data_IF_328311917552
#
_entry.id   IF_328311917552
#
_cell.length_a   1.000
_cell.length_b   1.000
_cell.length_c   1.000
_cell.angle_alpha   90.00
_cell.angle_beta   90.00
_cell.angle_gamma   90.00
#
_symmetry.space_group_name_H-M   'P 1'
#
loop_
_entity.id
_entity.type
_entity.pdbx_description
1 polymer ?
#
# COMPACT_ATOMS: atom_id res chain seq x y z
N UNK A 1 -17.82 -4.29 -8.91
CA UNK A 1 -16.46 -3.87 -9.40
C UNK A 1 -16.64 -1.77 -9.58
N UNK A 2 -16.36 -1.10 -8.43
CA UNK A 2 -16.69 -0.08 -9.17
C UNK A 2 -15.45 0.58 -9.54
N UNK A 3 -15.02 1.55 -10.57
CA UNK A 3 -13.90 2.24 -10.87
C UNK A 3 -13.60 3.92 -10.87
N UNK A 4 -12.23 4.08 -10.25
CA UNK A 4 -12.46 5.48 -9.43
C UNK A 4 -12.94 6.48 -10.29
N UNK A 5 -13.26 6.38 -11.48
CA UNK A 5 -13.95 7.51 -11.94
C UNK A 5 -15.52 7.59 -11.53
N UNK A 6 -15.99 6.16 -11.18
CA UNK A 6 -17.77 6.11 -10.68
C UNK A 6 -17.83 6.44 -9.22
N UNK A 7 -16.56 6.14 -8.44
CA UNK A 7 -16.20 6.33 -6.75
C UNK A 7 -16.23 8.26 -6.79
N UNK A 8 -15.13 8.31 -7.65
CA UNK A 8 -15.20 10.29 -8.30
C UNK A 8 -16.54 10.88 -7.91
N UNK A 9 -17.07 10.01 -9.71
CA UNK A 9 -18.64 11.00 -9.64
C UNK A 9 -19.21 10.88 -8.35
N UNK A 10 -19.35 9.64 -7.54
CA UNK A 10 -20.81 9.97 -6.30
C UNK A 10 -19.72 10.66 -5.25
N UNK A 11 -19.03 10.74 -5.01
CA UNK A 11 -18.35 11.78 -4.01
C UNK A 11 -18.84 13.20 -4.85
N UNK A 12 -18.80 13.64 -6.02
CA UNK A 12 -19.29 15.31 -6.39
C UNK A 12 -20.40 14.98 -6.62
N UNK A 13 -21.55 14.12 -6.88
CA UNK A 13 -23.11 13.92 -6.33
C UNK A 13 -23.34 13.69 -5.72
N UNK A 14 -22.56 13.92 -4.57
CA UNK A 14 -23.09 13.96 -2.84
C UNK A 14 -22.27 14.90 -1.93
N UNK A 15 -21.80 16.11 -2.61
CA UNK A 15 -21.13 17.49 -2.03
C UNK A 15 -19.36 17.04 -1.25
N UNK A 16 -19.00 16.11 -1.21
CA UNK A 16 -18.08 15.49 -0.38
C UNK A 16 -16.58 15.45 -1.32
N UNK A 17 -15.89 17.04 -0.52
CA UNK A 17 -15.06 17.61 -1.30
C UNK A 17 -13.77 16.97 -0.58
N UNK A 18 -13.65 16.55 0.86
CA UNK A 18 -12.40 16.26 1.12
C UNK A 18 -12.00 14.56 1.18
N UNK A 19 -12.82 13.73 0.28
CA UNK A 19 -12.13 12.83 0.30
C UNK A 19 -11.59 12.17 -0.88
N UNK A 20 -10.72 11.47 -1.04
CA UNK A 20 -9.74 11.01 -2.05
C UNK A 20 -9.57 9.43 -2.25
N UNK A 21 -9.53 8.82 -3.41
CA UNK A 21 -9.68 7.09 -3.18
C UNK A 21 -8.12 6.75 -3.58
N UNK A 22 -7.25 6.02 -2.36
CA UNK A 22 -6.19 5.42 -3.10
C UNK A 22 -6.72 4.03 -3.60
N UNK A 23 -6.42 3.72 -4.92
CA UNK A 23 -7.25 2.62 -6.17
C UNK A 23 -6.07 2.69 -7.46
N UNK A 24 -5.20 1.64 -6.69
CA UNK A 24 -4.00 1.63 -8.11
C UNK A 24 -3.13 3.05 -8.44
N UNK A 25 -3.51 3.99 -7.84
CA UNK A 25 -3.07 5.70 -8.28
C UNK A 25 -2.31 5.90 -6.84
N UNK A 26 -1.67 6.88 -6.91
CA UNK A 26 -1.15 7.85 -5.65
C UNK A 26 -1.37 9.50 -5.35
N UNK A 27 -1.54 9.74 -4.23
CA UNK A 27 -2.09 10.80 -3.65
C UNK A 27 -1.01 11.69 -2.41
N UNK A 28 -0.89 12.57 -2.71
CA UNK A 28 -0.13 13.92 -2.22
C UNK A 28 -0.82 14.43 -0.75
N UNK A 29 -0.03 14.08 0.24
CA UNK A 29 -0.95 14.85 1.76
C UNK A 29 0.76 14.85 2.30
N UNK A 30 0.27 16.09 2.82
CA UNK A 30 1.06 16.46 3.75
C UNK A 30 2.83 16.25 3.52
N UNK A 31 3.44 16.83 2.72
CA UNK A 31 4.57 15.99 2.01
C UNK A 31 4.85 15.00 1.95
N UNK A 32 4.17 13.81 1.60
CA UNK A 32 4.43 12.30 1.50
C UNK A 32 2.89 11.95 0.20
N UNK A 33 3.76 11.32 -0.54
CA UNK A 33 2.68 10.57 -1.78
C UNK A 33 2.63 9.17 -1.00
N UNK A 34 1.31 9.40 -0.76
CA UNK A 34 0.66 7.85 -0.79
C UNK A 34 0.37 7.06 -1.74
N UNK A 35 0.60 5.67 -1.49
CA UNK A 35 0.35 4.76 -3.21
C UNK A 35 0.42 3.40 -2.27
N UNK A 36 -0.64 2.96 -3.29
CA UNK A 36 -1.19 1.36 -2.61
C UNK A 36 -1.89 0.40 -3.51
N UNK A 37 -1.99 -0.52 -3.21
CA UNK A 37 -3.24 -1.69 -3.76
C UNK A 37 -3.47 -2.63 -2.80
N UNK A 38 -4.34 -3.55 -2.72
CA UNK A 38 -4.85 -4.08 -1.92
C UNK A 38 -3.58 -5.32 -1.56
N UNK A 39 -3.14 -5.90 -2.89
CA UNK A 39 -2.27 -6.73 -2.58
C UNK A 39 -2.44 -8.07 -2.44
N UNK A 40 -1.90 -9.57 -2.11
CA UNK A 40 -2.15 -10.61 -1.79
C UNK A 40 -1.57 -11.46 -0.59
N UNK A 41 -1.82 -12.27 -0.19
CA UNK A 41 -1.23 -13.10 0.75
C UNK A 41 -0.27 -13.70 -0.05
N UNK A 42 1.05 -14.19 0.09
CA UNK A 42 1.57 -15.10 -0.09
C UNK A 42 2.10 -16.85 0.53
N UNK A 43 0.65 -17.40 0.53
CA UNK A 43 0.70 -18.41 1.29
C UNK A 43 1.41 -19.66 1.47
N UNK A 44 1.93 -20.50 2.49
CA UNK A 44 2.70 -22.13 1.90
C UNK A 44 1.99 -22.99 0.90
N UNK A 45 0.49 -23.09 1.10
CA UNK A 45 -0.33 -24.04 0.30
C UNK A 45 -0.70 -23.32 -0.71
N UNK A 46 0.12 -21.92 -1.25
CA UNK A 46 -0.98 -21.50 -2.96
C UNK A 46 -0.51 -22.68 -3.79
N UNK A 47 -2.29 -21.98 -4.38
CA UNK A 47 -1.81 -23.38 -5.48
C UNK A 47 -1.54 -22.53 -6.89
N UNK A 48 -1.54 -23.22 -8.04
CA UNK A 48 -0.84 -22.39 -9.26
C UNK A 48 -2.14 -21.17 -9.73
N UNK A 49 -3.30 -20.96 -9.24
CA UNK A 49 -4.27 -19.97 -9.61
C UNK A 49 -3.91 -19.10 -8.52
N UNK A 50 -3.07 -18.73 -7.88
CA UNK A 50 -2.62 -18.02 -6.53
C UNK A 50 -1.70 -17.34 -7.20
N UNK A 51 -0.74 -18.15 -7.73
CA UNK A 51 0.49 -17.25 -8.45
C UNK A 51 -0.15 -16.52 -9.48
N UNK A 52 -0.92 -16.46 -10.42
CA UNK A 52 -1.54 -15.45 -11.04
C UNK A 52 -1.97 -14.37 -10.80
N UNK A 53 -2.91 -14.40 -9.43
CA UNK A 53 -3.61 -13.16 -8.57
C UNK A 53 -2.20 -12.66 -8.02
N UNK A 54 -1.19 -13.25 -7.43
CA UNK A 54 -0.29 -12.41 -6.77
C UNK A 54 0.58 -11.59 -8.20
N UNK A 55 0.97 -12.21 -9.16
CA UNK A 55 1.41 -11.24 -10.55
C UNK A 55 0.62 -9.72 -10.76
N UNK A 56 -1.27 -10.59 -10.75
CA UNK A 56 -1.49 -9.50 -10.85
C UNK A 56 -1.46 -8.16 -10.22
N UNK A 57 -1.68 -8.62 -8.55
CA UNK A 57 -1.61 -7.55 -7.70
C UNK A 57 -0.36 -6.97 -7.38
N UNK A 58 0.86 -7.46 -8.06
CA UNK A 58 2.04 -6.82 -7.86
C UNK A 58 2.17 -5.82 -9.30
N UNK A 59 1.03 -6.26 -10.03
CA UNK A 59 1.14 -5.15 -11.15
C UNK A 59 0.28 -3.84 -10.99
N UNK A 60 -0.54 -4.09 -10.27
CA UNK A 60 -1.01 -2.99 -9.49
C UNK A 60 -0.56 -2.40 -8.46
N UNK A 61 0.23 -3.03 -7.89
CA UNK A 61 1.36 -1.62 -7.00
C UNK A 61 1.97 -1.26 -7.93
N UNK A 62 2.81 -1.81 -9.02
CA UNK A 62 3.63 -1.28 -10.10
C UNK A 62 2.60 0.25 -10.67
N UNK A 63 1.58 -0.15 -11.39
CA UNK A 63 0.73 0.95 -11.43
C UNK A 63 0.37 1.72 -10.35
N UNK A 64 0.45 1.52 -9.20
CA UNK A 64 0.36 2.56 -8.40
C UNK A 64 2.07 3.80 -7.82
N UNK A 65 2.63 2.64 -8.17
CA UNK A 65 4.36 2.94 -7.62
C UNK A 65 4.95 3.98 -8.94
N UNK A 66 4.54 3.92 -9.92
CA UNK A 66 4.77 4.76 -11.47
C UNK A 66 3.99 6.44 -10.94
N UNK A 67 2.62 6.24 -10.96
CA UNK A 67 2.11 7.31 -10.42
C UNK A 67 2.88 7.91 -9.30
N UNK A 68 2.95 6.96 -8.14
CA UNK A 68 3.82 8.02 -6.93
C UNK A 68 5.03 8.60 -7.10
N UNK A 69 6.05 7.81 -7.95
CA UNK A 69 7.10 8.52 -8.57
C UNK A 69 6.82 9.72 -9.66
N UNK A 70 6.03 9.82 -10.57
CA UNK A 70 5.35 10.58 -11.22
C UNK A 70 5.35 12.07 -10.18
N UNK A 71 4.33 11.63 -9.15
CA UNK A 71 4.37 12.41 -8.27
C UNK A 71 4.82 12.93 -7.84
N UNK A 72 6.04 12.42 -6.95
CA UNK A 72 6.88 13.10 -6.33
C UNK A 72 8.10 14.22 -7.13
N UNK A 73 8.28 13.39 -8.20
CA UNK A 73 8.97 14.31 -9.42
C UNK A 73 8.56 15.50 -9.39
N UNK A 74 6.94 15.50 -9.38
CA UNK A 74 6.43 16.65 -9.80
C UNK A 74 6.51 17.75 -8.65
N UNK A 75 6.53 17.30 -7.52
CA UNK A 75 6.72 17.81 -6.48
C UNK A 75 7.89 18.42 -5.82
N UNK A 76 8.73 17.25 -6.28
CA UNK A 76 9.92 17.82 -6.31
C UNK A 76 10.51 19.07 -7.53
N UNK A 77 10.09 18.94 -8.42
CA UNK A 77 10.25 20.13 -9.46
C UNK A 77 9.74 21.45 -9.25
N UNK A 78 8.40 21.43 -7.77
CA UNK A 78 7.53 22.53 -7.49
C UNK A 78 8.23 23.53 -6.13
N UNK A 79 8.98 22.28 -5.29
CA UNK A 79 9.21 22.98 -4.12
C UNK A 79 10.69 22.45 -3.41
N UNK A 80 11.71 21.80 -4.80
CA UNK A 80 12.61 21.25 -4.46
C UNK A 80 13.19 20.26 -3.20
N UNK A 81 11.82 19.98 -3.12
CA UNK A 81 12.32 18.45 -1.94
C UNK A 81 11.54 17.46 -2.29
N UNK A 82 12.45 16.43 -2.17
CA UNK A 82 11.72 15.38 -2.97
C UNK A 82 10.86 14.80 -1.55
N UNK A 83 9.00 14.58 -1.93
CA UNK A 83 8.35 13.93 -0.71
C UNK A 83 8.85 12.34 -1.16
N UNK A 84 8.38 11.85 0.13
CA UNK A 84 8.77 10.59 0.64
C UNK A 84 7.79 9.63 0.15
N UNK A 85 8.10 8.51 -0.37
CA UNK A 85 6.66 7.55 -1.08
C UNK A 85 6.63 6.38 -0.27
N UNK A 86 5.37 6.62 0.85
CA UNK A 86 4.92 5.88 1.46
C UNK A 86 3.82 4.89 0.74
N UNK A 87 3.79 3.89 1.34
CA UNK A 87 2.99 2.12 0.51
C UNK A 87 1.82 1.79 1.57
N UNK A 88 0.58 1.58 1.29
CA UNK A 88 0.04 1.01 1.87
C UNK A 88 -0.65 -0.48 1.34
N UNK A 89 -1.16 -1.21 1.65
CA UNK A 89 -1.40 -2.59 1.57
C UNK A 89 -2.84 -3.30 2.52
N UNK A 90 -3.87 -4.00 1.94
CA UNK A 90 -4.71 -4.40 3.09
C UNK A 90 -4.10 -5.88 3.65
N UNK A 91 -3.02 -6.74 2.43
CA UNK A 91 -2.85 -7.81 2.89
C UNK A 91 -1.32 -7.15 3.26
N UNK A 92 -0.54 -8.00 4.56
CA UNK A 92 0.59 -7.88 4.83
C UNK A 92 1.60 -8.50 3.80
N UNK A 93 2.72 -7.58 3.81
CA UNK A 93 4.22 -8.25 2.22
C UNK A 93 4.95 -9.31 3.10
N UNK A 94 4.88 -8.70 4.28
CA UNK A 94 5.70 -9.61 5.55
C UNK A 94 5.23 -10.54 6.20
N UNK A 95 5.46 -11.70 6.03
CA UNK A 95 4.30 -12.84 6.87
C UNK A 95 5.49 -13.82 7.19
N UNK A 96 5.61 -13.90 8.63
CA UNK A 96 6.91 -15.36 8.74
C UNK A 96 5.85 -16.56 9.00
N UNK A 97 7.05 -17.41 7.94
CA UNK A 97 6.64 -18.83 8.09
C UNK A 97 5.65 -18.91 7.08
N UNK A 98 6.14 -17.90 5.74
CA UNK A 98 5.71 -17.87 4.44
C UNK A 98 6.41 -17.54 3.42
N UNK A 99 6.19 -18.19 2.15
CA UNK A 99 7.35 -17.71 0.98
C UNK A 99 7.16 -15.99 0.92
N UNK A 100 8.32 -15.00 0.50
CA UNK A 100 8.70 -13.83 -0.02
C UNK A 100 7.68 -13.70 -0.69
N UNK A 101 7.23 -12.57 -0.68
CA UNK A 101 5.89 -11.57 -1.49
C UNK A 101 6.66 -10.72 -2.67
N UNK A 102 6.86 -11.27 -3.82
CA UNK A 102 7.52 -10.53 -5.08
C UNK A 102 7.20 -9.08 -4.81
N UNK A 103 6.01 -8.54 -3.94
CA UNK A 103 5.51 -7.01 -3.87
C UNK A 103 6.80 -6.02 -2.72
N UNK A 104 7.47 -6.84 -2.04
CA UNK A 104 8.48 -6.82 -1.55
C UNK A 104 9.99 -6.45 -2.33
N UNK A 105 9.97 -6.70 -3.45
CA UNK A 105 11.09 -6.31 -4.17
C UNK A 105 10.48 -5.27 -4.83
N UNK A 106 9.48 -5.01 -5.30
CA UNK A 106 8.91 -4.11 -6.22
C UNK A 106 8.72 -2.89 -5.32
N UNK A 107 8.84 -2.75 -3.81
CA UNK A 107 8.75 -1.76 -3.27
C UNK A 107 9.75 -1.17 -3.07
N UNK A 108 11.34 -2.12 -2.48
CA UNK A 108 12.22 -1.35 -2.87
C UNK A 108 12.90 -0.80 -3.88
N UNK A 109 12.38 -1.32 -5.30
CA UNK A 109 13.16 -0.62 -6.41
C UNK A 109 12.36 0.35 -6.88
N UNK A 110 11.52 1.04 -6.24
CA UNK A 110 10.88 2.31 -6.27
C UNK A 110 11.42 2.94 -5.11
N UNK A 111 12.19 2.63 -3.83
CA UNK A 111 12.51 3.50 -3.29
C UNK A 111 11.50 3.79 -1.65
N UNK A 112 10.39 2.77 -1.75
CA UNK A 112 9.67 2.69 -0.96
C UNK A 112 10.51 2.23 0.60
N UNK A 113 10.12 2.68 1.33
CA UNK A 113 10.91 2.40 3.05
C UNK A 113 9.96 2.10 4.20
N UNK A 114 8.31 2.46 3.90
CA UNK A 114 7.32 1.92 4.57
C UNK A 114 6.34 1.78 4.36
N UNK A 115 6.06 0.48 4.20
CA UNK A 115 4.90 -0.12 4.09
C UNK A 115 4.05 -0.23 5.05
N UNK A 116 2.74 0.08 5.32
CA UNK A 116 1.36 0.02 6.06
C UNK A 116 0.41 -0.90 5.87
N UNK A 117 0.07 -1.97 6.65
CA UNK A 117 -0.71 -3.16 6.30
C UNK A 117 -1.72 -3.11 7.38
N UNK A 118 -3.23 -3.48 7.30
CA UNK A 118 -3.73 -4.30 7.68
C UNK A 118 -3.93 -5.60 8.19
N UNK A 119 -5.28 -6.24 7.82
CA UNK A 119 -5.39 -7.77 8.29
C UNK A 119 -5.01 -8.70 9.22
N UNK A 120 -5.92 -9.21 10.27
CA UNK A 120 -5.61 -9.91 11.70
C UNK A 120 -6.87 -10.42 11.47
N UNK A 121 -7.33 -11.37 10.91
CA UNK A 121 -8.67 -12.05 10.65
C UNK A 121 -7.93 -13.64 11.37
N UNK A 122 -7.19 -13.60 12.49
CA UNK A 122 -6.92 -14.41 13.57
C UNK A 122 -5.63 -14.98 13.32
N UNK A 123 -4.75 -14.12 12.55
CA UNK A 123 -3.08 -14.11 12.83
C UNK A 123 -2.36 -13.24 13.49
N UNK A 124 -1.68 -14.20 14.38
CA UNK A 124 -1.09 -13.59 15.27
C UNK A 124 -0.39 -12.22 15.18
N UNK A 125 -0.09 -11.16 15.72
CA UNK A 125 0.68 -9.75 14.92
C UNK A 125 2.10 -10.17 14.98
N UNK A 126 2.89 -11.23 15.63
CA UNK A 126 4.09 -11.40 15.61
C UNK A 126 4.67 -11.86 14.27
N UNK A 127 3.68 -12.29 13.51
CA UNK A 127 3.82 -13.40 12.36
C UNK A 127 3.70 -11.86 11.55
N UNK A 128 2.99 -10.45 11.28
CA UNK A 128 3.30 -9.61 10.48
C UNK A 128 3.84 -8.32 10.99
N UNK A 129 4.40 -8.55 11.89
CA UNK A 129 5.38 -7.54 12.52
C UNK A 129 6.63 -7.60 11.52
N UNK A 130 7.56 -6.92 10.95
CA UNK A 130 8.51 -7.43 10.25
C UNK A 130 8.76 -6.47 9.40
N UNK A 131 10.30 -6.60 8.09
CA UNK A 131 11.30 -6.01 7.80
C UNK A 131 12.22 -6.28 7.21
N UNK A 132 12.94 -5.83 6.38
CA UNK A 132 14.40 -5.84 6.27
C UNK A 132 15.15 -4.42 6.44
N UNK A 133 16.42 -4.34 6.23
CA UNK A 133 17.32 -3.06 5.99
C UNK A 133 16.38 -1.95 5.28
N UNK A 134 16.02 -2.45 4.33
CA UNK A 134 14.83 -1.75 3.14
C UNK A 134 13.86 -0.80 3.23
N UNK A 135 12.99 -1.78 3.73
CA UNK A 135 11.69 -1.58 3.77
C UNK A 135 11.29 -2.05 4.91
N UNK A 136 10.89 -1.23 5.96
CA UNK A 136 9.87 -1.58 7.08
C UNK A 136 8.08 -1.57 7.03
N UNK A 137 7.46 -2.77 7.97
CA UNK A 137 6.82 -2.70 7.57
C UNK A 137 5.74 -2.80 9.02
N UNK A 138 4.58 -1.64 9.04
CA UNK A 138 3.76 -1.35 10.08
C UNK A 138 2.35 -2.33 9.69
N UNK A 139 1.74 -2.67 11.10
CA UNK A 139 0.61 -3.21 11.53
C UNK A 139 -0.15 -2.11 11.70
N UNK A 140 -1.23 -1.61 10.91
CA UNK A 140 -2.78 -0.49 11.32
C UNK A 140 -3.79 -1.22 11.26
N UNK A 141 -4.24 -2.63 11.17
CA UNK A 141 -5.18 -3.53 11.54
C UNK A 141 -6.10 -3.21 12.92
N UNK A 142 -7.39 -2.36 13.03
CA UNK A 142 -8.08 -1.75 13.70
C UNK A 142 -8.21 -2.51 15.20
N UNK A 143 -8.43 -4.09 15.00
CA UNK A 143 -8.42 -4.89 16.76
C UNK A 143 -6.94 -4.66 16.67
N UNK A 144 -5.92 -4.66 16.44
CA UNK A 144 -4.64 -4.54 16.95
C UNK A 144 -4.18 -2.89 17.47
N UNK A 145 -4.68 -2.43 16.97
CA UNK A 145 -4.54 -0.96 17.47
C UNK A 145 -5.65 -0.57 18.62
N UNK A 146 -5.97 -1.24 18.90
CA UNK A 146 -7.48 -1.32 19.62
C UNK A 146 -8.47 0.13 19.25
N UNK A 147 -8.38 0.15 18.15
CA UNK A 147 -9.21 1.45 17.62
C UNK A 147 -8.68 2.28 17.35
N UNK A 148 -7.82 2.70 18.12
CA UNK A 148 -6.68 3.51 18.06
C UNK A 148 -6.22 4.18 16.64
N UNK A 149 -6.28 5.20 16.06
CA UNK A 149 -5.14 5.43 14.63
C UNK A 149 -3.93 6.14 15.17
N UNK A 150 -3.29 5.37 13.99
CA UNK A 150 -2.10 5.57 13.75
C UNK A 150 -1.61 6.69 13.20
N UNK A 151 -0.73 7.78 13.81
CA UNK A 151 -0.36 8.70 12.96
C UNK A 151 0.99 8.26 12.10
N UNK A 152 0.70 8.75 10.78
CA UNK A 152 1.57 8.23 9.85
C UNK A 152 2.78 9.42 9.82
N UNK A 153 4.08 9.54 10.61
CA UNK A 153 4.99 10.98 10.62
C UNK A 153 5.62 10.81 9.44
#
# INVERSE_FOLDING_TARGET
WNTLTKMNRFLMEKDFHTLSFLYNNALLAEGKVLCGSRGWLCEDYMKDEDDKILVRENQRFVLSLQEAKKTADNQEALTGVRPEIIAFSHYPVFTQGYKKNPVIDTLISFGVKRVYCGHLHGVHPEKVLGGNSDLKQYLVASDYLEFTPMTVK
#
